data_IF_936759619364
#
_entry.id   IF_936759619364
#
_cell.length_a   1.000
_cell.length_b   1.000
_cell.length_c   1.000
_cell.angle_alpha   90.00
_cell.angle_beta   90.00
_cell.angle_gamma   90.00
#
_symmetry.space_group_name_H-M   'P 1'
#
loop_
_entity.id
_entity.type
_entity.pdbx_description
1 polymer ?
#
# COMPACT_ATOMS: atom_id res chain seq x y z
N UNK A 1 10.69 -9.07 21.73
CA UNK A 1 9.37 -8.84 22.02
C UNK A 1 8.40 -10.15 22.39
N UNK A 2 8.55 -11.68 22.30
CA UNK A 2 8.18 -12.73 22.69
C UNK A 2 7.88 -12.27 24.46
N UNK A 3 8.70 -11.56 25.17
CA UNK A 3 8.79 -11.35 26.25
C UNK A 3 7.45 -10.67 26.70
N UNK A 4 7.20 -9.67 25.76
CA UNK A 4 6.04 -8.61 26.20
C UNK A 4 4.70 -9.19 25.71
N UNK A 5 4.71 -10.79 24.95
CA UNK A 5 3.75 -11.39 24.20
C UNK A 5 3.38 -11.19 23.20
N UNK A 6 4.37 -10.43 22.16
CA UNK A 6 3.75 -9.84 20.85
C UNK A 6 4.28 -11.14 19.92
N UNK A 7 2.88 -11.15 19.18
CA UNK A 7 3.11 -12.49 18.39
C UNK A 7 3.37 -12.36 16.76
N UNK A 8 4.28 -13.41 16.48
CA UNK A 8 4.45 -13.18 14.71
C UNK A 8 2.86 -12.67 14.02
N UNK A 9 2.89 -11.49 12.86
CA UNK A 9 4.49 -11.34 12.51
C UNK A 9 5.52 -9.77 12.75
N UNK A 10 4.94 -9.66 14.01
CA UNK A 10 5.75 -8.25 14.30
C UNK A 10 7.07 -8.03 14.58
N UNK A 11 7.47 -9.42 15.66
CA UNK A 11 9.39 -9.08 15.58
C UNK A 11 9.82 -9.15 14.58
N UNK A 12 9.02 -9.60 13.48
CA UNK A 12 9.66 -10.45 11.79
C UNK A 12 9.91 -8.64 11.20
N UNK A 13 8.56 -7.98 11.40
CA UNK A 13 8.82 -6.36 10.77
C UNK A 13 9.98 -5.55 11.36
N UNK A 14 9.81 -6.04 12.91
CA UNK A 14 10.65 -4.96 13.67
C UNK A 14 12.22 -5.16 12.63
N UNK A 15 12.43 -6.45 13.17
CA UNK A 15 13.78 -6.63 12.73
C UNK A 15 14.50 -6.45 10.68
N UNK A 16 13.16 -6.38 9.88
CA UNK A 16 13.30 -5.59 8.65
C UNK A 16 13.58 -4.44 9.00
N UNK A 17 12.75 -3.49 9.51
CA UNK A 17 12.38 -2.41 9.42
C UNK A 17 13.51 -1.14 9.85
N UNK A 18 13.70 -2.16 10.94
CA UNK A 18 14.35 -1.61 11.95
C UNK A 18 13.75 -1.05 13.16
N UNK A 19 14.03 -0.29 14.55
CA UNK A 19 13.89 -0.27 15.91
C UNK A 19 12.68 1.27 15.74
N UNK A 20 13.27 2.22 15.28
CA UNK A 20 12.73 3.75 14.93
C UNK A 20 11.60 3.49 14.40
N UNK A 21 11.96 3.14 12.54
CA UNK A 21 10.61 2.77 11.74
C UNK A 21 9.71 2.36 12.48
N UNK A 22 9.77 1.17 13.62
CA UNK A 22 8.81 -0.09 13.90
C UNK A 22 8.37 1.01 15.14
N UNK A 23 8.76 1.88 15.82
CA UNK A 23 8.40 2.19 16.94
C UNK A 23 7.13 3.78 15.97
N UNK A 24 7.86 4.39 15.03
CA UNK A 24 6.93 5.22 14.37
C UNK A 24 5.46 4.47 14.00
N UNK A 25 5.56 3.39 13.50
CA UNK A 25 4.51 2.44 12.86
C UNK A 25 3.40 1.96 14.04
N UNK A 26 4.23 1.54 15.11
CA UNK A 26 4.04 1.60 16.68
C UNK A 26 2.87 2.72 17.15
N UNK A 27 3.46 3.76 17.10
CA UNK A 27 2.46 5.03 17.72
C UNK A 27 1.64 5.59 16.52
N UNK A 28 1.80 5.38 15.37
CA UNK A 28 0.78 5.61 14.29
C UNK A 28 -0.77 4.34 14.67
N UNK A 29 -0.35 3.37 15.00
CA UNK A 29 -1.44 2.47 14.97
C UNK A 29 -1.88 2.74 16.26
N UNK A 30 -1.10 3.42 17.68
CA UNK A 30 -1.99 3.20 18.98
C UNK A 30 -2.74 4.48 18.64
N UNK A 31 -2.44 5.32 18.08
CA UNK A 31 -3.60 6.95 17.90
C UNK A 31 -5.10 6.65 17.14
N UNK A 32 -5.11 5.53 16.58
CA UNK A 32 -6.19 5.40 15.83
C UNK A 32 -6.79 4.74 17.21
N UNK A 33 -7.94 5.89 17.20
CA UNK A 33 -9.00 6.29 18.08
C UNK A 33 -10.19 5.24 17.95
N UNK A 34 -10.63 5.11 16.21
CA UNK A 34 -11.38 4.41 15.77
C UNK A 34 -11.63 2.82 15.57
N UNK A 35 -11.17 1.94 16.70
CA UNK A 35 -10.58 0.40 17.05
C UNK A 35 -11.56 0.20 17.87
N UNK A 36 -12.61 0.54 17.47
CA UNK A 36 -14.01 -0.17 18.47
C UNK A 36 -14.39 -1.16 19.07
N UNK A 37 -13.74 -1.43 20.38
CA UNK A 37 -13.83 -2.75 20.72
C UNK A 37 -12.87 -3.67 20.52
N UNK A 38 -12.27 -3.69 19.03
CA UNK A 38 -11.47 -4.69 18.55
C UNK A 38 -10.09 -4.33 18.28
N UNK A 39 -9.13 -4.97 19.42
CA UNK A 39 -7.59 -4.96 19.06
C UNK A 39 -6.87 -5.12 17.66
N UNK A 40 -7.92 -5.31 16.48
CA UNK A 40 -7.44 -6.26 15.29
C UNK A 40 -7.04 -5.04 14.45
N UNK A 41 -5.87 -5.15 14.17
CA UNK A 41 -5.37 -4.40 12.66
C UNK A 41 -5.89 -5.24 11.84
N UNK A 42 -6.68 -4.48 10.87
CA UNK A 42 -6.90 -5.41 9.41
C UNK A 42 -6.21 -5.09 8.33
N UNK A 43 -5.27 -6.15 7.70
CA UNK A 43 -4.24 -6.06 6.59
C UNK A 43 -4.50 -6.86 5.76
N UNK A 44 -4.94 -6.26 4.10
CA UNK A 44 -5.60 -6.62 3.39
C UNK A 44 -4.13 -7.48 3.13
N UNK A 45 -4.77 -8.47 2.03
CA UNK A 45 -3.51 -9.14 1.07
C UNK A 45 -2.93 -8.26 0.68
N UNK A 46 -1.69 -8.77 0.26
CA UNK A 46 -0.62 -7.66 -0.23
C UNK A 46 -0.86 -7.27 -1.99
N UNK A 47 -1.61 -8.56 -2.29
CA UNK A 47 -2.00 -7.97 -3.47
C UNK A 47 -3.17 -7.23 -3.68
N UNK A 48 -3.76 -7.18 -2.88
CA UNK A 48 -4.93 -6.29 -2.51
C UNK A 48 -4.50 -4.57 -2.91
N UNK A 49 -3.15 -4.38 -1.34
CA UNK A 49 -2.80 -3.23 -1.49
C UNK A 49 -1.91 -2.77 -2.85
N UNK A 50 -1.31 -3.88 -3.29
CA UNK A 50 -0.30 -3.51 -4.72
C UNK A 50 -1.22 -2.84 -5.61
N UNK A 51 -2.53 -3.81 -5.85
CA UNK A 51 -3.17 -3.23 -6.94
C UNK A 51 -3.95 -2.02 -6.40
N UNK A 52 -4.02 -1.89 -5.48
CA UNK A 52 -4.61 -0.37 -4.90
C UNK A 52 -3.28 0.97 -5.17
N UNK A 53 -2.19 0.42 -4.92
CA UNK A 53 -1.09 1.33 -5.03
C UNK A 53 -0.83 1.74 -6.70
N UNK A 54 -1.27 0.66 -7.23
CA UNK A 54 -1.20 0.52 -8.82
C UNK A 54 -2.73 1.95 -9.51
N UNK A 55 -3.23 1.34 -8.84
CA UNK A 55 -4.12 2.29 -8.97
C UNK A 55 -4.23 3.89 -8.77
N UNK A 56 -3.71 4.38 -7.45
CA UNK A 56 -3.19 5.29 -7.09
C UNK A 56 -2.32 5.84 -8.27
N UNK A 57 -1.13 5.27 -8.31
CA UNK A 57 0.06 5.60 -9.01
C UNK A 57 -0.46 6.35 -10.64
N UNK A 58 -1.08 5.22 -10.80
CA UNK A 58 -2.31 6.02 -12.34
C UNK A 58 -2.77 7.14 -12.36
N UNK A 59 -3.71 7.49 -11.14
CA UNK A 59 -4.51 8.77 -10.74
C UNK A 59 -3.52 9.93 -10.84
N UNK A 60 -2.25 9.66 -10.13
CA UNK A 60 -1.66 10.83 -9.73
C UNK A 60 -0.68 11.41 -11.25
N UNK A 61 -0.13 10.17 -11.78
CA UNK A 61 0.53 10.43 -13.30
C UNK A 61 -0.84 10.82 -14.35
N UNK A 62 -2.13 11.09 -14.23
CA UNK A 62 -2.91 11.44 -15.34
C UNK A 62 -3.48 13.13 -14.50
N UNK A 63 -3.13 12.87 -13.05
CA UNK A 63 -3.41 14.35 -12.43
C UNK A 63 -2.33 15.46 -12.87
N UNK A 64 -0.79 14.60 -12.93
CA UNK A 64 0.27 15.11 -13.91
C UNK A 64 0.10 15.77 -14.95
N UNK A 65 -0.83 15.53 -16.11
CA UNK A 65 -1.09 15.60 -17.41
C UNK A 65 -0.56 14.83 -18.43
N UNK A 66 -0.15 13.40 -17.74
CA UNK A 66 0.26 12.30 -18.54
C UNK A 66 -1.19 11.59 -19.24
N UNK A 67 -0.78 11.39 -20.43
CA UNK A 67 -1.65 10.81 -21.52
C UNK A 67 -1.94 9.25 -21.11
N UNK A 68 -2.74 8.38 -21.54
CA UNK A 68 -3.08 6.93 -21.53
C UNK A 68 -1.85 5.84 -21.82
N UNK A 69 -0.68 6.35 -22.70
CA UNK A 69 0.32 5.32 -23.33
C UNK A 69 1.79 5.87 -22.05
N UNK A 70 1.78 7.27 -21.83
CA UNK A 70 2.58 7.64 -21.48
C UNK A 70 2.84 7.42 -20.06
N UNK A 71 1.29 6.62 -19.38
CA UNK A 71 1.04 5.80 -18.27
C UNK A 71 1.17 4.70 -18.17
N UNK A 72 1.11 4.26 -19.00
CA UNK A 72 1.42 2.67 -19.52
C UNK A 72 3.12 2.31 -19.43
N UNK A 73 3.86 3.05 -20.61
CA UNK A 73 5.35 3.12 -20.23
C UNK A 73 5.46 3.59 -19.17
N UNK A 74 5.36 4.24 -18.04
CA UNK A 74 6.22 4.73 -16.90
C UNK A 74 5.26 3.37 -16.06
N UNK A 75 4.45 2.49 -15.85
CA UNK A 75 4.39 1.36 -15.22
C UNK A 75 5.21 -0.14 -15.66
N UNK A 76 5.22 0.29 -17.27
CA UNK A 76 6.21 -1.17 -17.74
C UNK A 76 7.43 -0.89 -17.17
N UNK A 77 7.99 0.27 -16.68
CA UNK A 77 9.57 0.44 -16.05
C UNK A 77 9.61 -0.03 -14.81
N UNK A 78 8.38 -0.44 -13.83
CA UNK A 78 8.33 -0.40 -12.45
C UNK A 78 7.76 -1.50 -12.39
N UNK A 79 6.64 -2.50 -13.02
CA UNK A 79 6.57 -3.60 -13.24
C UNK A 79 6.20 -4.37 -14.68
N UNK A 80 6.31 -5.54 -14.45
CA UNK A 80 6.20 -6.48 -15.62
C UNK A 80 4.43 -6.75 -15.82
N UNK A 81 3.86 -6.81 -15.03
CA UNK A 81 2.43 -6.69 -14.91
C UNK A 81 1.47 -5.54 -15.29
N UNK A 82 1.59 -5.06 -16.80
CA UNK A 82 1.10 -3.67 -17.27
C UNK A 82 -0.70 -4.08 -17.49
N UNK A 83 -0.63 -3.22 -17.14
CA UNK A 83 -2.43 -3.07 -17.81
C UNK A 83 -2.59 -2.50 -18.93
N UNK A 84 -3.56 -2.53 -19.73
CA UNK A 84 -4.25 -2.32 -20.92
C UNK A 84 -4.41 -0.67 -20.99
N UNK A 85 -3.98 0.00 -22.04
CA UNK A 85 -4.57 1.21 -21.95
C UNK A 85 -6.25 1.26 -21.71
N UNK A 86 -6.92 0.59 -21.81
CA UNK A 86 -8.60 -0.24 -21.76
C UNK A 86 -8.81 0.23 -20.68
N UNK A 87 -7.70 -0.37 -19.57
CA UNK A 87 -8.02 -0.38 -18.64
C UNK A 87 -7.42 0.42 -17.29
N UNK A 88 -6.41 0.98 -17.59
CA UNK A 88 -6.65 2.29 -17.59
C UNK A 88 -7.13 3.59 -17.30
N UNK A 89 -7.74 3.65 -18.58
CA UNK A 89 -8.84 4.65 -18.58
C UNK A 89 -10.03 4.04 -18.09
N UNK A 90 -10.23 2.50 -17.36
CA UNK A 90 -11.92 2.61 -17.21
C UNK A 90 -10.93 2.92 -15.39
N UNK A 91 -9.73 2.65 -15.14
CA UNK A 91 -9.68 2.78 -13.68
C UNK A 91 -9.79 4.59 -12.91
N UNK A 92 -9.12 5.18 -13.86
CA UNK A 92 -9.43 6.48 -14.13
C UNK A 92 -10.46 7.25 -14.19
N UNK A 93 -11.43 6.65 -15.19
CA UNK A 93 -13.03 6.68 -15.15
C UNK A 93 -13.82 6.63 -13.84
N UNK A 94 -13.51 5.46 -13.47
CA UNK A 94 -14.00 5.11 -11.51
C UNK A 94 -13.88 6.21 -10.36
N UNK A 95 -12.94 6.83 -10.82
CA UNK A 95 -12.40 7.93 -9.79
C UNK A 95 -13.19 9.13 -9.09
#
# INVERSE_FOLDING_TARGET
MRRIGLPQPWPRVAAIIGFDAFMALWHALATVDAAGTRDRIVLPKLSTYMRYQRNQLMRSLAAEGLDLEQIRQHLTSITSDVPSTSHIRRILDEA
#
